data_IF_267460541106
#
_entry.id   IF_267460541106
#
_cell.length_a   1.000
_cell.length_b   1.000
_cell.length_c   1.000
_cell.angle_alpha   90.00
_cell.angle_beta   90.00
_cell.angle_gamma   90.00
#
_symmetry.space_group_name_H-M   'P 1'
#
loop_
_entity.id
_entity.type
_entity.pdbx_description
1 polymer ?
#
# COMPACT_ATOMS: atom_id res chain seq x y z
N UNK A 1 16.24 16.08 10.42
CA UNK A 1 15.16 15.90 9.68
C UNK A 1 14.96 14.65 8.73
N UNK A 2 13.97 14.36 9.39
CA UNK A 2 13.36 13.07 8.47
C UNK A 2 12.33 13.52 7.58
N UNK A 3 12.38 12.69 6.38
CA UNK A 3 11.81 13.50 5.24
C UNK A 3 10.82 12.06 5.05
N UNK A 4 9.21 12.38 4.69
CA UNK A 4 8.41 11.64 5.21
C UNK A 4 7.97 11.27 3.60
N UNK A 5 7.30 9.83 3.55
CA UNK A 5 6.89 9.26 2.33
C UNK A 5 5.27 9.00 2.74
N UNK A 6 4.59 9.56 1.73
CA UNK A 6 3.07 9.31 1.51
C UNK A 6 2.82 8.00 1.02
N UNK A 7 2.30 7.27 1.53
CA UNK A 7 1.66 5.99 1.25
C UNK A 7 0.27 5.77 0.84
N UNK A 8 -0.78 5.81 -0.06
CA UNK A 8 -1.78 4.63 -0.07
C UNK A 8 -1.67 3.88 -0.58
N UNK A 9 -2.61 2.91 0.52
CA UNK A 9 -2.74 1.46 0.03
C UNK A 9 -3.92 0.77 0.08
N UNK A 10 -4.72 -0.07 -0.89
CA UNK A 10 -5.63 -0.27 -1.30
C UNK A 10 -5.42 -1.96 -0.69
N UNK A 11 -5.99 -2.53 -0.12
CA UNK A 11 -6.02 -3.84 0.33
C UNK A 11 -7.13 -4.89 -0.63
N UNK A 12 -6.96 -5.97 -0.89
CA UNK A 12 -8.17 -6.60 -2.29
C UNK A 12 -7.84 -8.00 -1.77
N UNK A 13 -8.84 -8.30 -1.51
CA UNK A 13 -9.40 -10.39 -1.16
C UNK A 13 -10.80 -9.83 -0.45
N UNK A 14 -10.88 -11.56 0.19
CA UNK A 14 -11.84 -11.39 0.51
C UNK A 14 -12.77 -10.41 1.64
N UNK A 15 -13.95 -10.30 1.54
CA UNK A 15 -14.69 -9.23 1.95
C UNK A 15 -14.31 -8.57 3.46
N UNK A 16 -14.70 -9.73 4.31
CA UNK A 16 -13.82 -10.04 5.31
C UNK A 16 -12.68 -9.88 6.02
N UNK A 17 -11.75 -10.18 5.11
CA UNK A 17 -10.51 -10.45 5.11
C UNK A 17 -9.77 -8.63 5.09
N UNK A 18 -10.49 -8.31 4.24
CA UNK A 18 -9.68 -6.91 4.14
C UNK A 18 -11.07 -5.62 5.18
N UNK A 19 -11.70 -6.47 5.29
CA UNK A 19 -12.81 -5.38 6.51
C UNK A 19 -11.71 -5.74 7.81
N UNK A 20 -10.98 -7.01 8.60
CA UNK A 20 -10.46 -7.29 9.30
C UNK A 20 -9.02 -5.83 9.39
N UNK A 21 -8.44 -5.98 7.98
CA UNK A 21 -7.15 -5.25 7.49
C UNK A 21 -7.40 -3.66 8.35
N UNK A 22 -8.70 -3.19 7.86
CA UNK A 22 -9.37 -1.94 8.19
C UNK A 22 -9.10 -1.65 9.30
N UNK A 23 -10.05 -2.73 10.23
CA UNK A 23 -9.84 -2.62 11.70
C UNK A 23 -8.69 -2.55 12.49
N UNK A 24 -7.87 -3.45 11.84
CA UNK A 24 -6.44 -3.37 12.66
C UNK A 24 -5.56 -1.98 12.28
N UNK A 25 -5.70 -1.59 10.77
CA UNK A 25 -5.24 0.09 11.14
C UNK A 25 -5.92 1.12 12.13
N UNK A 26 -7.55 1.49 12.10
CA UNK A 26 -8.39 1.78 12.98
C UNK A 26 -7.79 1.91 14.29
N UNK A 27 -7.34 0.66 14.61
CA UNK A 27 -6.84 -0.01 16.10
C UNK A 27 -5.38 0.77 16.57
N UNK A 28 -4.76 0.47 15.39
CA UNK A 28 -3.28 1.76 15.64
C UNK A 28 -3.50 2.96 15.78
N UNK A 29 -4.11 3.62 14.93
CA UNK A 29 -4.65 4.87 14.98
C UNK A 29 -4.99 5.30 16.19
N UNK A 30 -5.46 4.61 17.02
CA UNK A 30 -7.02 4.63 18.15
C UNK A 30 -5.29 4.90 18.96
N UNK A 31 -4.69 3.34 19.00
CA UNK A 31 -3.38 3.57 19.97
C UNK A 31 -2.22 4.78 20.08
N UNK A 32 -2.35 5.05 19.03
CA UNK A 32 -1.46 6.25 18.96
C UNK A 32 -1.88 7.45 18.97
N UNK A 33 -2.95 7.74 19.37
CA UNK A 33 -3.75 8.98 19.63
C UNK A 33 -3.72 8.77 21.05
N UNK A 34 -4.52 7.64 21.75
CA UNK A 34 -4.45 7.29 23.32
C UNK A 34 -3.03 7.64 23.76
N UNK A 35 -1.70 7.26 23.34
CA UNK A 35 -0.78 6.92 23.57
C UNK A 35 0.22 8.13 23.53
N UNK A 36 0.09 8.89 22.67
CA UNK A 36 0.72 10.01 21.93
C UNK A 36 2.31 9.13 21.54
N UNK A 37 2.15 7.74 21.22
CA UNK A 37 3.51 7.32 20.42
C UNK A 37 3.15 6.31 19.13
N UNK A 38 4.24 5.89 18.24
CA UNK A 38 3.87 5.04 17.17
C UNK A 38 4.05 3.64 17.65
N UNK A 39 2.91 2.80 16.95
CA UNK A 39 3.20 1.74 17.44
C UNK A 39 3.03 0.70 16.09
N UNK A 40 3.88 -0.51 16.05
CA UNK A 40 3.20 -1.58 14.96
C UNK A 40 2.58 -2.52 15.70
N UNK A 41 1.65 -3.11 14.85
CA UNK A 41 0.72 -4.51 15.43
C UNK A 41 2.01 -5.56 16.06
N UNK A 42 1.47 -5.98 17.10
CA UNK A 42 2.27 -6.62 17.82
C UNK A 42 2.77 -8.13 16.93
N UNK A 43 2.52 -8.47 15.82
CA UNK A 43 2.62 -9.65 15.18
C UNK A 43 3.69 -8.93 13.81
N UNK A 44 3.89 -7.63 14.06
CA UNK A 44 4.98 -7.08 12.83
C UNK A 44 6.40 -7.54 13.46
N UNK A 45 7.78 -7.62 12.61
CA UNK A 45 8.67 -8.13 13.23
C UNK A 45 9.43 -7.36 11.89
N UNK A 46 9.53 -6.11 12.62
CA UNK A 46 10.41 -4.70 12.25
C UNK A 46 10.71 -3.41 13.23
N UNK A 47 11.94 -2.96 12.72
CA UNK A 47 12.54 -2.35 13.94
C UNK A 47 11.90 -0.61 13.70
N UNK A 48 11.11 -0.28 12.14
CA UNK A 48 10.68 0.79 12.03
C UNK A 48 9.68 0.35 11.10
N UNK A 49 9.07 1.46 10.89
CA UNK A 49 8.04 1.53 9.47
C UNK A 49 6.80 1.51 10.04
N UNK A 50 6.63 2.63 11.04
CA UNK A 50 5.42 3.16 11.92
C UNK A 50 4.86 4.01 10.91
N UNK A 51 3.39 3.83 10.89
CA UNK A 51 2.46 4.68 10.04
C UNK A 51 1.72 5.61 10.64
N UNK A 52 1.79 6.81 10.22
CA UNK A 52 1.81 7.80 11.04
C UNK A 52 0.43 9.16 9.84
N UNK A 53 -0.17 9.64 10.72
CA UNK A 53 -1.28 10.71 10.43
C UNK A 53 -2.40 9.73 9.37
N UNK A 54 -2.82 8.25 9.51
CA UNK A 54 -3.32 7.28 9.30
C UNK A 54 -5.08 7.86 8.81
N UNK A 55 -5.17 7.63 7.85
CA UNK A 55 -6.50 8.26 7.12
C UNK A 55 -6.90 6.67 6.94
N UNK A 56 -8.30 6.07 7.45
CA UNK A 56 -8.58 4.87 6.39
C UNK A 56 -10.17 5.07 6.37
N UNK A 57 -10.88 6.63 6.33
CA UNK A 57 -12.09 7.19 5.76
C UNK A 57 -12.59 5.84 4.32
N UNK A 58 -11.72 5.75 3.63
CA UNK A 58 -12.12 5.62 1.83
C UNK A 58 -11.33 4.26 1.89
N UNK A 59 -11.72 3.61 0.85
CA UNK A 59 -10.58 2.22 0.58
C UNK A 59 -9.52 2.10 0.29
N UNK A 60 -9.20 3.02 0.18
CA UNK A 60 -7.31 3.13 0.00
C UNK A 60 -6.74 3.97 1.28
N UNK A 61 -6.10 3.37 2.10
CA UNK A 61 -5.80 3.46 3.42
C UNK A 61 -4.62 4.58 3.30
N UNK A 62 -4.56 5.88 3.85
CA UNK A 62 -3.50 7.01 3.41
C UNK A 62 -2.72 6.96 4.92
N UNK A 63 -1.25 6.95 4.69
CA UNK A 63 -0.75 7.41 5.84
C UNK A 63 0.80 7.94 5.23
N UNK A 64 1.77 8.20 6.43
CA UNK A 64 3.46 8.60 6.19
C UNK A 64 3.96 7.52 6.77
N UNK A 65 5.20 7.59 5.87
CA UNK A 65 6.10 6.50 6.98
C UNK A 65 7.07 7.60 6.98
N UNK A 66 8.33 7.19 7.48
CA UNK A 66 9.87 8.07 7.58
C UNK A 66 10.26 7.48 6.35
N UNK A 67 10.89 8.02 5.16
CA UNK A 67 12.45 8.14 4.73
C UNK A 67 12.01 6.84 3.22
N UNK A 68 10.88 6.36 3.48
CA UNK A 68 11.08 5.15 2.61
C UNK A 68 9.25 4.75 2.96
N UNK A 69 8.88 3.85 1.75
CA UNK A 69 7.52 2.80 2.08
C UNK A 69 7.69 1.73 3.15
N UNK A 70 6.64 1.58 3.67
CA UNK A 70 7.06 0.22 4.95
C UNK A 70 6.71 -0.99 4.29
N UNK A 71 6.90 -1.24 2.84
CA UNK A 71 6.59 -2.49 2.35
C UNK A 71 7.02 -3.73 2.98
N UNK A 72 7.57 -4.07 4.28
CA UNK A 72 8.05 -5.57 4.53
C UNK A 72 6.98 -5.46 5.78
N UNK A 73 6.26 -3.92 6.22
CA UNK A 73 5.43 -4.04 7.12
C UNK A 73 4.05 -4.67 6.49
N UNK A 74 3.70 -3.68 5.24
CA UNK A 74 2.30 -3.81 4.37
C UNK A 74 2.32 -5.31 4.27
N UNK A 75 3.63 -6.19 3.84
CA UNK A 75 3.78 -7.77 3.76
C UNK A 75 3.54 -8.77 4.32
N UNK A 76 3.87 -8.48 5.78
CA UNK A 76 3.77 -9.18 7.09
C UNK A 76 2.00 -8.98 7.23
N UNK A 77 1.30 -7.86 7.27
CA UNK A 77 -0.16 -7.39 7.45
C UNK A 77 -1.08 -8.56 5.99
N UNK A 78 -0.43 -8.19 5.08
CA UNK A 78 -0.40 -9.21 3.79
C UNK A 78 -0.74 -10.55 3.74
N UNK A 79 0.09 -11.11 4.57
CA UNK A 79 0.57 -12.59 4.63
C UNK A 79 -0.34 -13.57 5.94
N UNK A 80 -0.58 -12.46 6.97
CA UNK A 80 -1.44 -12.65 8.00
C UNK A 80 -2.96 -12.53 7.49
N UNK A 81 -3.47 -11.84 6.85
CA UNK A 81 -4.78 -11.63 6.63
C UNK A 81 -5.40 -12.08 5.51
N UNK A 82 -4.43 -12.76 4.63
CA UNK A 82 -4.48 -13.26 3.31
C UNK A 82 -5.18 -12.09 2.20
N UNK A 83 -4.43 -11.07 2.13
CA UNK A 83 -5.07 -10.12 1.43
C UNK A 83 -3.96 -10.16 0.26
N UNK A 84 -4.03 -9.24 -0.62
CA UNK A 84 -3.40 -8.42 -1.63
C UNK A 84 -3.36 -7.28 -1.23
N UNK A 85 -2.17 -6.47 -2.19
CA UNK A 85 -2.38 -5.11 -1.47
C UNK A 85 -1.53 -4.19 -2.96
N UNK A 86 -2.06 -3.03 -3.39
CA UNK A 86 -1.60 -2.20 -4.15
C UNK A 86 -1.14 -0.78 -3.50
N UNK A 87 0.14 -0.82 -3.57
CA UNK A 87 0.78 0.85 -2.85
C UNK A 87 1.35 1.49 -3.56
N UNK A 88 0.63 2.84 -3.69
CA UNK A 88 1.64 4.19 -4.31
C UNK A 88 1.80 4.70 -3.28
N UNK A 89 3.07 4.88 -3.47
CA UNK A 89 3.80 5.91 -2.69
C UNK A 89 5.49 6.97 -3.50
N UNK A 90 5.41 8.13 -2.34
CA UNK A 90 6.00 9.39 -3.08
C UNK A 90 6.38 9.53 -1.84
N UNK A 91 7.82 9.71 -2.19
CA UNK A 91 8.85 11.11 -1.20
C UNK A 91 9.29 12.10 -1.95
N UNK A 92 8.77 13.57 -1.87
CA UNK A 92 9.13 14.54 -2.41
C UNK A 92 10.28 14.86 -1.80
N UNK A 93 10.98 14.93 -1.31
CA UNK A 93 12.23 15.66 -1.14
C UNK A 93 13.38 15.19 -2.07
N UNK A 94 13.10 13.41 -1.87
CA UNK A 94 14.40 12.83 -2.74
C UNK A 94 13.56 12.62 -4.24
N UNK A 95 12.44 13.10 -4.38
CA UNK A 95 12.15 13.23 -6.06
C UNK A 95 11.39 11.64 -6.23
N UNK A 96 11.28 11.08 -5.28
CA UNK A 96 11.10 9.44 -5.74
C UNK A 96 9.52 8.87 -5.22
N UNK A 97 9.25 8.30 -6.62
CA UNK A 97 7.71 7.61 -6.10
C UNK A 97 7.63 6.64 -6.67
N UNK A 98 6.66 5.30 -6.34
CA UNK A 98 6.51 4.27 -6.82
C UNK A 98 5.33 3.68 -6.50
N UNK A 99 5.42 2.32 -7.21
CA UNK A 99 4.17 1.21 -7.31
C UNK A 99 5.06 -0.23 -6.57
N UNK A 100 3.97 -0.38 -5.46
CA UNK A 100 4.34 -1.97 -5.28
C UNK A 100 3.16 -3.06 -5.43
N UNK A 101 2.91 -3.89 -5.85
CA UNK A 101 1.95 -4.66 -5.96
C UNK A 101 2.34 -6.43 -4.74
N UNK A 102 1.57 -6.35 -4.09
CA UNK A 102 1.18 -8.11 -3.60
C UNK A 102 0.28 -8.73 -3.91
N UNK A 103 0.87 -9.89 -4.66
CA UNK A 103 -0.33 -10.66 -5.28
C UNK A 103 0.26 -11.85 -5.08
N UNK A 104 -0.25 -13.15 -4.75
CA UNK A 104 -0.39 -14.50 -4.52
C UNK A 104 1.22 -14.84 -3.76
N UNK A 105 1.31 -14.36 -2.45
CA UNK A 105 2.25 -14.71 -1.72
C UNK A 105 3.94 -13.46 -2.47
N UNK A 106 3.54 -12.79 -3.70
CA UNK A 106 4.47 -11.96 -4.48
C UNK A 106 4.57 -10.79 -3.72
N UNK A 107 5.98 -9.94 -4.07
CA UNK A 107 6.56 -8.55 -3.60
C UNK A 107 6.48 -8.12 -4.64
N UNK A 108 6.67 -7.36 -5.83
CA UNK A 108 6.93 -6.53 -7.39
C UNK A 108 6.57 -4.78 -6.59
N UNK A 109 7.81 -4.43 -6.67
CA UNK A 109 7.86 -2.95 -6.59
C UNK A 109 8.86 -2.22 -7.85
N UNK A 110 8.02 -0.85 -8.15
CA UNK A 110 8.76 -0.23 -8.85
C UNK A 110 8.96 1.01 -8.56
N UNK A 111 10.38 1.48 -7.90
CA UNK A 111 10.75 2.53 -8.00
C UNK A 111 10.92 3.84 -8.86
N UNK A 112 10.61 4.74 -9.28
CA UNK A 112 10.58 6.09 -10.17
C UNK A 112 11.36 6.77 -9.39
N UNK A 113 12.33 7.53 -10.11
CA UNK A 113 12.51 9.32 -9.61
C UNK A 113 11.81 10.23 -10.29
N UNK A 114 11.39 11.45 -9.86
CA UNK A 114 10.96 12.33 -10.49
C UNK A 114 12.16 12.82 -11.55
N UNK A 115 13.15 12.67 -11.01
CA UNK A 115 14.23 13.96 -12.38
C UNK A 115 14.20 12.48 -13.74
N UNK A 116 14.29 11.73 -13.23
CA UNK A 116 14.13 10.29 -14.30
C UNK A 116 12.77 9.85 -14.75
N UNK A 117 11.88 10.42 -14.69
CA UNK A 117 10.57 10.54 -15.04
C UNK A 117 10.54 10.96 -16.20
N UNK A 118 11.04 12.12 -16.83
CA UNK A 118 11.36 13.38 -17.83
C UNK A 118 11.18 13.07 -19.08
N UNK A 119 12.15 11.74 -18.87
CA UNK A 119 11.98 11.15 -20.47
C UNK A 119 11.44 10.02 -20.32
N UNK A 120 10.58 9.83 -19.84
CA UNK A 120 9.89 8.12 -19.84
C UNK A 120 8.70 8.14 -21.13
N UNK A 121 8.93 6.91 -21.57
CA UNK A 121 7.67 6.91 -23.00
C UNK A 121 5.83 7.10 -21.55
N UNK A 122 5.25 7.29 -22.04
CA UNK A 122 3.99 7.44 -21.42
C UNK A 122 3.23 6.10 -21.82
N UNK A 123 4.02 5.43 -22.21
CA UNK A 123 3.34 4.36 -22.81
C UNK A 123 4.01 2.97 -21.34
N UNK A 124 4.73 3.57 -20.85
CA UNK A 124 5.24 2.51 -19.88
C UNK A 124 4.23 2.87 -18.41
N UNK A 125 4.03 4.28 -18.28
CA UNK A 125 3.53 4.63 -17.35
C UNK A 125 1.67 4.19 -17.97
N UNK A 126 1.35 3.98 -18.66
CA UNK A 126 -0.29 3.70 -19.45
C UNK A 126 -0.11 2.47 -19.09
N UNK A 127 0.60 1.72 -19.50
CA UNK A 127 1.05 0.14 -18.54
C UNK A 127 0.72 -0.86 -17.82
N UNK A 128 1.48 0.51 -16.68
CA UNK A 128 1.03 0.22 -14.94
C UNK A 128 -0.10 0.66 -14.73
N UNK A 129 -0.40 1.12 -15.31
CA UNK A 129 -2.26 1.74 -15.11
C UNK A 129 -2.99 0.62 -15.33
N UNK A 130 -2.84 0.12 -17.09
CA UNK A 130 -3.83 -0.95 -17.41
C UNK A 130 -3.49 -1.99 -15.85
N UNK A 131 -2.33 -2.14 -15.73
CA UNK A 131 -1.85 -3.33 -14.87
C UNK A 131 -2.85 -3.33 -13.58
N UNK A 132 -3.09 -1.74 -13.02
CA UNK A 132 -3.66 -1.71 -12.19
C UNK A 132 -4.79 -1.79 -12.03
N UNK A 133 -5.57 -1.27 -12.97
CA UNK A 133 -7.26 -1.92 -13.47
C UNK A 133 -7.15 -3.62 -13.77
N UNK A 134 -6.61 -3.45 -14.20
CA UNK A 134 -6.62 -5.26 -14.26
C UNK A 134 -7.16 -5.82 -13.02
N UNK A 135 -5.65 -5.83 -12.29
CA UNK A 135 -5.29 -6.31 -11.03
C UNK A 135 -7.09 -5.98 -9.95
N UNK A 136 -6.96 -4.50 -10.11
CA UNK A 136 -8.46 -4.39 -9.18
C UNK A 136 -9.73 -4.94 -9.70
N UNK A 137 -10.05 -4.49 -10.94
CA UNK A 137 -11.26 -5.79 -11.65
C UNK A 137 -11.60 -7.13 -11.26
N UNK A 138 -9.87 -7.78 -11.21
CA UNK A 138 -10.11 -8.83 -11.18
C UNK A 138 -10.31 -9.42 -9.10
N UNK A 139 -9.73 -8.81 -8.28
CA UNK A 139 -9.95 -8.62 -7.44
C UNK A 139 -11.69 -8.16 -6.92
N UNK A 140 -11.84 -7.19 -7.64
CA UNK A 140 -13.31 -6.52 -6.77
C UNK A 140 -14.49 -7.10 -7.61
N UNK A 141 -13.47 -7.55 -9.29
CA UNK A 141 -15.33 -8.18 -9.71
C UNK A 141 -14.12 -9.46 -10.37
N UNK A 142 -14.46 -10.50 -9.21
CA UNK A 142 -14.09 -12.01 -10.47
C UNK A 142 -15.08 -12.40 -11.42
N UNK A 143 -16.56 -12.22 -11.20
CA UNK A 143 -17.06 -12.31 -11.95
C UNK A 143 -17.00 -12.27 -13.54
N UNK A 144 -16.54 -10.68 -13.75
CA UNK A 144 -15.87 -10.10 -15.05
C UNK A 144 -15.45 -10.85 -15.91
N UNK A 145 -14.43 -11.32 -14.93
CA UNK A 145 -13.53 -12.45 -15.77
C UNK A 145 -13.90 -14.17 -16.79
N UNK A 146 -14.72 -14.48 -15.64
CA UNK A 146 -15.61 -15.59 -16.27
C UNK A 146 -16.73 -15.63 -17.72
N UNK A 147 -17.14 -13.98 -18.14
CA UNK A 147 -17.91 -14.02 -19.09
C UNK A 147 -17.31 -13.11 -20.00
N UNK A 148 -15.69 -13.21 -20.13
CA UNK A 148 -14.80 -12.77 -20.71
C UNK A 148 -14.20 -13.63 -22.20
N UNK A 149 -14.30 -15.04 -20.97
CA UNK A 149 -13.25 -15.86 -21.92
C UNK A 149 -13.47 -16.84 -22.81
#
# INVERSE_FOLDING_TARGET
MANYCSNSVLFLGDKECVAAVKDLFARVELQQNKTHQYHLPDFIKADDGYMQDIDACEDWLNYETRWAPNLNVLEQIAEKYKVNFICHYSEMMSGIWGEAVYHDGKLTSVDRNKYDGVKRPDRELNALRQQQKYLINRFLFPDNDLQRG
#
